data_IF_876282735871
#
_entry.id   IF_876282735871
#
_cell.length_a   1.000
_cell.length_b   1.000
_cell.length_c   1.000
_cell.angle_alpha   90.00
_cell.angle_beta   90.00
_cell.angle_gamma   90.00
#
_symmetry.space_group_name_H-M   'P 1'
#
loop_
_entity.id
_entity.type
_entity.pdbx_description
1 polymer ?
#
# COMPACT_ATOMS: atom_id res chain seq x y z
N UNK A 1 28.17 -2.58 -23.41
CA UNK A 1 28.50 -1.45 -24.24
C UNK A 1 28.08 -1.68 -25.60
N UNK A 2 26.70 -0.72 -25.78
CA UNK A 2 25.99 -1.20 -27.21
C UNK A 2 25.13 0.05 -27.23
N UNK A 3 25.32 1.27 -28.08
CA UNK A 3 23.81 2.03 -28.25
C UNK A 3 23.16 2.09 -29.00
N UNK A 4 21.73 2.57 -29.04
CA UNK A 4 20.86 2.71 -30.14
C UNK A 4 19.72 3.57 -29.64
N UNK A 5 19.96 4.82 -29.56
CA UNK A 5 19.28 6.17 -29.33
C UNK A 5 18.08 5.97 -30.28
N UNK A 6 17.02 6.52 -29.79
CA UNK A 6 16.03 7.04 -30.80
C UNK A 6 15.12 8.28 -29.92
N UNK A 7 16.19 9.67 -30.12
CA UNK A 7 15.69 10.62 -29.77
C UNK A 7 15.23 11.01 -31.19
N UNK A 8 13.62 11.43 -31.44
CA UNK A 8 13.23 11.48 -32.17
C UNK A 8 13.13 12.88 -33.00
N UNK A 9 14.03 13.46 -33.75
CA UNK A 9 13.86 14.74 -34.04
C UNK A 9 12.79 15.55 -34.45
N UNK A 10 11.33 14.76 -34.69
CA UNK A 10 10.23 15.26 -34.97
C UNK A 10 9.67 15.98 -34.13
N UNK A 11 9.56 16.11 -32.82
CA UNK A 11 8.73 16.46 -32.17
C UNK A 11 9.51 17.81 -30.98
N UNK A 12 10.49 18.07 -31.67
CA UNK A 12 11.43 19.59 -31.39
C UNK A 12 10.59 20.85 -31.78
N UNK A 13 9.67 21.28 -31.50
CA UNK A 13 8.58 22.20 -31.82
C UNK A 13 9.93 23.11 -30.87
N UNK A 14 11.14 23.83 -31.76
CA UNK A 14 11.70 25.01 -31.60
C UNK A 14 10.72 26.12 -32.06
N UNK A 15 10.38 26.71 -31.12
CA UNK A 15 9.49 28.16 -31.48
C UNK A 15 10.75 29.40 -31.75
N UNK A 16 10.81 30.12 -32.77
CA UNK A 16 12.17 30.84 -32.96
C UNK A 16 11.53 31.96 -31.82
N UNK A 17 11.96 32.71 -31.19
CA UNK A 17 11.98 33.39 -30.50
C UNK A 17 12.91 34.71 -31.10
N UNK A 18 12.56 35.17 -31.67
CA UNK A 18 13.18 36.47 -32.15
C UNK A 18 12.39 37.66 -31.78
N UNK A 19 12.73 38.73 -31.03
CA UNK A 19 11.85 40.11 -30.49
C UNK A 19 10.94 40.43 -29.25
N UNK A 20 12.11 40.53 -28.49
CA UNK A 20 11.40 41.14 -26.94
C UNK A 20 12.42 41.83 -26.81
N UNK A 21 12.51 43.47 -27.22
CA UNK A 21 13.57 44.96 -27.55
C UNK A 21 14.28 44.67 -26.00
N UNK A 22 15.49 45.22 -26.30
CA UNK A 22 16.05 46.23 -24.81
C UNK A 22 15.05 46.57 -23.77
N UNK A 23 15.06 45.69 -22.77
CA UNK A 23 15.09 45.99 -21.70
C UNK A 23 15.85 46.82 -20.85
N UNK A 24 15.17 48.16 -21.11
CA UNK A 24 15.98 49.09 -20.29
C UNK A 24 15.94 48.69 -18.53
N UNK A 25 17.18 47.96 -17.77
CA UNK A 25 16.90 47.78 -16.86
C UNK A 25 17.09 49.56 -15.79
N UNK A 26 15.97 49.50 -15.69
CA UNK A 26 15.31 50.76 -14.66
C UNK A 26 15.71 49.76 -13.54
N UNK A 27 17.09 49.23 -12.83
CA UNK A 27 16.96 49.04 -11.25
C UNK A 27 15.87 49.87 -10.61
N UNK A 28 14.68 49.81 -10.33
CA UNK A 28 13.78 50.63 -9.33
C UNK A 28 14.70 49.59 -7.96
N UNK A 29 15.23 50.74 -7.21
CA UNK A 29 15.93 50.29 -6.07
C UNK A 29 14.78 50.22 -5.38
N UNK A 30 13.93 48.90 -4.94
CA UNK A 30 13.30 48.53 -3.99
C UNK A 30 13.51 48.90 -2.94
N UNK A 31 13.60 49.35 -1.75
CA UNK A 31 14.12 49.84 -0.28
C UNK A 31 13.70 48.33 0.07
N UNK A 32 14.52 48.20 0.68
CA UNK A 32 14.20 46.29 1.52
C UNK A 32 13.69 47.48 2.92
N UNK A 33 13.29 47.96 3.33
CA UNK A 33 12.64 48.62 4.42
C UNK A 33 11.28 49.01 4.27
N UNK A 34 10.83 48.78 2.84
CA UNK A 34 9.71 48.65 2.46
C UNK A 34 9.12 47.42 2.82
N UNK A 35 8.25 47.21 4.05
CA UNK A 35 7.57 46.43 4.63
C UNK A 35 6.24 45.91 3.62
N UNK A 36 5.56 45.63 2.66
CA UNK A 36 4.38 45.89 2.21
C UNK A 36 3.08 46.05 3.77
N UNK A 37 2.17 46.86 3.80
CA UNK A 37 1.58 46.88 4.64
C UNK A 37 0.52 45.54 4.52
N UNK A 38 0.70 44.81 3.77
CA UNK A 38 -0.76 44.01 3.54
C UNK A 38 0.17 41.92 4.56
N UNK A 39 0.07 41.65 5.51
CA UNK A 39 -0.39 40.81 6.09
C UNK A 39 -1.55 40.44 5.98
N UNK A 40 -2.18 39.89 4.98
CA UNK A 40 -3.68 39.92 4.79
C UNK A 40 -4.29 38.60 5.57
N UNK A 41 -4.74 38.90 6.37
CA UNK A 41 -4.93 37.81 7.37
C UNK A 41 -5.71 36.20 6.56
N UNK A 42 -6.21 36.73 5.44
CA UNK A 42 -6.92 36.17 5.12
C UNK A 42 -6.03 34.57 4.43
N UNK A 43 -4.60 34.78 4.22
CA UNK A 43 -3.70 33.05 3.63
C UNK A 43 -3.50 32.43 4.91
N UNK A 44 -3.75 32.76 6.24
CA UNK A 44 -3.60 31.91 7.51
C UNK A 44 -5.16 31.02 7.79
N UNK A 45 -5.93 32.20 7.43
CA UNK A 45 -7.54 32.04 8.22
C UNK A 45 -8.11 30.63 6.37
N UNK A 46 -7.89 30.96 5.27
CA UNK A 46 -8.26 30.13 4.88
C UNK A 46 -7.75 28.60 4.23
N UNK A 47 -6.17 28.49 5.09
CA UNK A 47 -5.57 27.53 5.01
C UNK A 47 -6.42 26.47 6.31
N UNK A 48 -6.73 27.28 7.38
CA UNK A 48 -7.18 26.26 8.32
C UNK A 48 -8.51 25.82 8.34
N UNK A 49 -9.18 26.97 7.77
CA UNK A 49 -11.21 26.84 6.98
C UNK A 49 -10.80 25.43 6.42
N UNK A 50 -9.87 25.52 5.08
CA UNK A 50 -9.99 23.84 4.06
C UNK A 50 -9.33 22.93 4.89
N UNK A 51 -8.07 22.78 5.88
CA UNK A 51 -8.09 22.00 7.16
C UNK A 51 -8.74 21.51 7.67
N UNK A 52 -9.72 21.70 8.17
CA UNK A 52 -10.83 21.68 9.25
C UNK A 52 -11.94 20.90 7.92
N UNK A 53 -12.26 21.65 7.16
CA UNK A 53 -13.17 21.17 5.65
C UNK A 53 -12.68 19.35 5.62
N UNK A 54 -10.96 19.41 5.26
CA UNK A 54 -10.45 18.20 4.75
C UNK A 54 -10.78 16.78 5.49
N UNK A 55 -10.47 17.91 7.12
CA UNK A 55 -10.89 16.27 8.12
C UNK A 55 -12.15 16.10 8.45
N UNK A 56 -12.95 16.60 8.50
CA UNK A 56 -14.67 16.90 8.48
C UNK A 56 -14.67 15.43 6.84
N UNK A 57 -14.18 15.60 6.11
CA UNK A 57 -14.35 14.58 5.02
C UNK A 57 -14.03 13.39 5.13
N UNK A 58 -12.53 13.21 5.52
CA UNK A 58 -12.11 12.01 6.38
C UNK A 58 -12.93 11.30 7.20
N UNK A 59 -13.59 11.99 8.13
CA UNK A 59 -13.72 11.60 8.93
C UNK A 59 -15.35 10.89 8.32
N UNK A 60 -16.07 11.78 7.47
CA UNK A 60 -16.90 10.73 6.54
C UNK A 60 -17.00 9.55 5.96
N UNK A 61 -15.88 9.98 4.94
CA UNK A 61 -15.26 8.60 4.25
C UNK A 61 -15.03 7.53 4.92
N UNK A 62 -14.36 7.55 6.60
CA UNK A 62 -13.97 6.47 7.84
C UNK A 62 -15.27 5.96 7.96
N UNK A 63 -16.17 6.91 8.61
CA UNK A 63 -17.33 6.34 9.03
C UNK A 63 -18.27 5.03 8.12
N UNK A 64 -18.25 6.30 6.48
CA UNK A 64 -18.90 5.02 5.47
C UNK A 64 -18.55 3.63 5.35
N UNK A 65 -16.72 3.78 5.42
CA UNK A 65 -16.30 2.49 5.03
C UNK A 65 -16.62 1.70 5.83
N UNK A 66 -16.46 2.22 7.63
CA UNK A 66 -16.92 1.36 8.71
C UNK A 66 -18.34 0.46 8.71
N UNK A 67 -19.44 1.34 8.30
CA UNK A 67 -20.79 1.31 8.01
C UNK A 67 -20.85 -0.49 7.13
N UNK A 68 -20.14 0.16 5.86
CA UNK A 68 -19.76 -0.96 4.72
C UNK A 68 -19.33 -2.33 5.23
N UNK A 69 -17.79 -2.20 5.94
CA UNK A 69 -17.57 -3.56 6.36
C UNK A 69 -18.01 -3.61 7.52
N UNK A 70 -19.22 -3.23 8.46
CA UNK A 70 -19.56 -3.76 9.23
C UNK A 70 -21.08 -4.63 8.81
N UNK A 71 -21.87 -4.02 7.57
CA UNK A 71 -22.80 -4.48 6.53
C UNK A 71 -22.13 -6.01 6.13
N UNK A 72 -21.25 -5.70 5.01
CA UNK A 72 -19.92 -7.26 5.15
C UNK A 72 -20.16 -7.96 5.90
N UNK A 73 -19.83 -7.80 6.89
CA UNK A 73 -19.35 -8.80 8.07
C UNK A 73 -20.43 -9.31 8.39
N UNK A 74 -21.96 -8.65 8.62
CA UNK A 74 -23.45 -9.20 9.08
C UNK A 74 -23.82 -9.90 7.87
N UNK A 75 -23.48 -10.02 6.90
CA UNK A 75 -23.76 -10.84 5.60
C UNK A 75 -23.13 -11.94 5.33
N UNK A 76 -21.87 -12.33 6.58
CA UNK A 76 -20.90 -13.73 6.49
C UNK A 76 -19.30 -12.90 6.00
N UNK A 77 -19.57 -12.15 4.97
CA UNK A 77 -18.37 -11.69 4.84
C UNK A 77 -17.03 -11.59 5.07
N UNK A 78 -16.01 -12.62 5.13
CA UNK A 78 -14.81 -12.41 6.07
C UNK A 78 -13.33 -11.93 5.09
N UNK A 79 -13.61 -10.56 5.31
CA UNK A 79 -12.31 -10.01 4.77
C UNK A 79 -10.76 -10.20 5.34
N UNK A 80 -9.80 -9.96 4.55
CA UNK A 80 -8.39 -10.01 5.35
C UNK A 80 -7.83 -10.89 4.39
N UNK A 81 -6.74 -11.23 4.01
CA UNK A 81 -5.53 -11.86 3.24
C UNK A 81 -6.05 -13.32 3.22
N UNK A 82 -6.42 -14.50 2.43
CA UNK A 82 -6.13 -15.61 2.24
C UNK A 82 -4.97 -16.32 3.11
N UNK A 83 -5.49 -17.24 3.43
CA UNK A 83 -4.34 -17.71 4.55
C UNK A 83 -3.38 -18.36 2.96
N UNK A 84 -1.99 -18.76 2.78
CA UNK A 84 -0.97 -19.69 2.07
C UNK A 84 -1.39 -21.45 1.95
N UNK A 85 -1.54 -21.55 3.56
CA UNK A 85 -1.71 -22.77 3.70
C UNK A 85 -3.60 -23.16 3.82
N UNK A 86 -3.50 -24.61 2.95
CA UNK A 86 -5.13 -24.90 2.89
C UNK A 86 -5.48 -25.90 4.18
N UNK A 87 -6.63 -25.97 4.57
CA UNK A 87 -6.90 -27.09 5.38
C UNK A 87 -6.41 -28.52 5.48
N UNK A 88 -6.53 -28.82 3.99
CA UNK A 88 -5.64 -29.96 2.78
C UNK A 88 -4.32 -30.42 3.24
N UNK A 89 -3.26 -28.90 2.83
CA UNK A 89 -2.12 -29.24 3.28
C UNK A 89 -1.76 -29.45 4.62
N UNK A 90 -2.38 -28.50 5.53
CA UNK A 90 -2.44 -28.89 7.26
C UNK A 90 -2.54 -30.59 7.27
N UNK A 91 -3.13 -31.14 7.18
CA UNK A 91 -3.27 -32.56 7.14
C UNK A 91 -2.15 -33.26 7.00
N UNK A 92 -1.67 -32.57 5.33
CA UNK A 92 -0.88 -33.68 4.60
C UNK A 92 0.89 -33.29 5.46
N UNK A 93 0.94 -31.89 5.87
CA UNK A 93 1.99 -31.45 6.77
C UNK A 93 1.71 -32.25 8.28
N UNK A 94 0.99 -32.15 8.35
CA UNK A 94 0.56 -33.39 9.86
C UNK A 94 1.23 -34.80 10.26
N UNK A 95 0.92 -35.14 8.91
CA UNK A 95 1.17 -36.44 8.72
C UNK A 95 3.05 -36.25 8.12
N UNK A 96 3.42 -35.78 7.41
CA UNK A 96 4.78 -35.06 7.08
C UNK A 96 5.94 -35.43 7.91
N UNK A 97 5.41 -34.46 8.71
CA UNK A 97 5.95 -34.00 9.46
C UNK A 97 6.13 -35.11 10.89
N UNK A 98 5.31 -35.88 11.34
CA UNK A 98 5.01 -37.13 11.72
C UNK A 98 6.36 -38.23 11.71
N UNK A 99 6.76 -38.29 10.31
CA UNK A 99 7.44 -39.31 9.87
C UNK A 99 9.24 -38.70 10.36
N UNK A 100 9.67 -39.26 10.46
CA UNK A 100 11.29 -38.78 10.80
C UNK A 100 12.20 -39.10 9.65
N UNK A 101 11.88 -39.54 8.51
CA UNK A 101 12.39 -39.55 7.12
C UNK A 101 12.00 -38.35 6.01
N UNK A 102 10.75 -37.56 6.34
CA UNK A 102 10.58 -36.48 5.38
C UNK A 102 11.78 -34.78 5.11
N UNK A 103 12.09 -34.85 4.00
CA UNK A 103 13.23 -33.86 3.74
C UNK A 103 11.86 -32.37 3.92
N UNK A 104 12.13 -31.99 4.80
CA UNK A 104 11.39 -30.81 4.85
C UNK A 104 11.47 -30.07 3.78
N UNK A 105 12.40 -29.67 3.24
CA UNK A 105 12.75 -28.81 2.28
C UNK A 105 12.44 -29.07 0.93
N UNK A 106 12.14 -30.20 0.70
CA UNK A 106 11.61 -30.75 -0.99
C UNK A 106 10.12 -30.90 -0.57
N UNK A 107 9.60 -31.59 0.61
CA UNK A 107 8.01 -31.06 1.34
C UNK A 107 7.75 -29.46 0.62
N UNK A 108 8.07 -28.89 0.90
CA UNK A 108 7.88 -27.19 1.25
C UNK A 108 7.70 -26.92 -0.82
N UNK A 109 8.43 -27.26 -1.41
CA UNK A 109 9.03 -27.34 -2.75
C UNK A 109 7.37 -27.46 -3.26
N UNK A 110 7.34 -29.10 -2.68
CA UNK A 110 5.97 -29.31 -3.36
C UNK A 110 4.69 -28.84 -2.95
N UNK A 111 4.75 -28.33 -2.21
CA UNK A 111 3.24 -27.70 -0.98
C UNK A 111 3.58 -26.07 -1.93
N UNK A 112 4.54 -25.99 -1.91
CA UNK A 112 4.34 -24.20 -2.89
C UNK A 112 4.31 -23.67 -1.19
N UNK A 113 5.22 -23.74 -0.39
CA UNK A 113 5.12 -22.77 0.76
C UNK A 113 6.20 -22.55 1.04
N UNK A 114 7.36 -22.02 2.11
CA UNK A 114 8.22 -21.44 2.15
C UNK A 114 8.27 -22.00 3.75
N UNK A 115 9.63 -22.45 4.27
CA UNK A 115 9.60 -23.34 5.56
C UNK A 115 8.93 -22.44 6.70
N UNK A 116 8.90 -21.31 6.36
CA UNK A 116 8.73 -20.38 7.55
C UNK A 116 6.76 -20.46 7.59
N UNK A 117 6.31 -20.32 6.76
CA UNK A 117 4.86 -20.79 6.80
C UNK A 117 4.58 -22.56 7.12
N UNK A 118 5.27 -23.32 6.78
CA UNK A 118 4.96 -24.55 7.44
C UNK A 118 5.27 -24.73 9.23
N UNK A 119 6.62 -24.06 9.85
CA UNK A 119 6.50 -24.10 10.92
C UNK A 119 5.57 -23.36 11.55
N UNK A 120 5.28 -22.24 10.98
CA UNK A 120 4.18 -21.43 11.68
C UNK A 120 2.96 -22.30 12.02
N UNK A 121 2.60 -22.95 11.33
CA UNK A 121 0.96 -23.89 10.87
C UNK A 121 1.69 -25.15 12.18
N UNK A 122 2.56 -26.28 11.44
CA UNK A 122 3.18 -27.22 12.23
C UNK A 122 4.21 -27.44 12.96
N UNK A 123 4.33 -28.14 14.14
CA UNK A 123 5.68 -27.91 15.00
C UNK A 123 6.88 -29.25 14.11
N UNK A 124 7.72 -29.40 15.06
CA UNK A 124 8.71 -30.31 14.55
C UNK A 124 8.25 -32.04 14.45
N UNK A 125 7.21 -31.99 15.39
CA UNK A 125 6.34 -33.41 15.78
C UNK A 125 5.23 -33.48 15.30
N UNK A 126 4.65 -32.85 14.33
CA UNK A 126 3.25 -32.87 13.76
C UNK A 126 2.12 -32.22 14.28
N UNK A 127 2.36 -31.65 15.84
CA UNK A 127 1.56 -30.97 16.55
C UNK A 127 1.08 -29.16 15.77
N UNK A 128 -0.06 -29.30 15.65
CA UNK A 128 -0.91 -28.21 15.24
C UNK A 128 -0.75 -26.54 15.95
N UNK A 129 0.38 -25.89 15.66
CA UNK A 129 0.41 -24.72 16.62
C UNK A 129 -0.67 -23.68 16.30
N UNK A 130 -1.32 -22.74 16.85
CA UNK A 130 -2.34 -21.84 16.96
C UNK A 130 -2.44 -21.43 15.49
N UNK A 131 -1.87 -20.87 14.78
CA UNK A 131 -2.06 -20.34 13.18
C UNK A 131 -2.86 -21.85 12.55
N UNK A 132 -2.35 -23.07 12.70
CA UNK A 132 -2.95 -24.01 11.97
C UNK A 132 -4.64 -24.16 12.46
N UNK A 133 -4.35 -23.99 13.95
CA UNK A 133 -5.62 -23.73 14.66
C UNK A 133 -6.98 -22.86 14.06
N UNK A 134 -6.26 -21.42 14.20
CA UNK A 134 -7.25 -20.88 13.56
C UNK A 134 -7.99 -20.80 11.67
N UNK A 135 -6.86 -21.51 11.36
CA UNK A 135 -7.05 -21.73 9.66
C UNK A 135 -8.16 -23.09 9.76
N UNK A 136 -8.03 -23.22 10.65
CA UNK A 136 -9.50 -24.73 10.51
C UNK A 136 -10.65 -24.32 11.25
N UNK A 137 -10.66 -23.24 12.01
CA UNK A 137 -11.46 -22.34 12.43
C UNK A 137 -12.52 -21.49 11.23
N UNK A 138 -11.04 -21.07 10.68
CA UNK A 138 -11.47 -20.44 9.67
C UNK A 138 -12.73 -20.93 8.47
N UNK A 139 -11.96 -22.17 8.40
CA UNK A 139 -12.80 -23.29 7.22
C UNK A 139 -14.58 -23.77 8.44
N UNK A 140 -14.38 -23.80 9.34
CA UNK A 140 -15.94 -24.19 9.81
C UNK A 140 -16.64 -23.25 9.58
N UNK A 141 -16.50 -22.18 9.85
CA UNK A 141 -17.00 -20.30 9.59
C UNK A 141 -17.21 -20.29 8.51
N UNK A 142 -16.83 -21.06 7.30
CA UNK A 142 -17.42 -20.64 5.80
C UNK A 142 -18.38 -21.60 5.16
N UNK A 143 -18.61 -22.31 5.63
CA UNK A 143 -19.50 -23.15 5.14
C UNK A 143 -20.81 -23.25 6.28
#
# INVERSE_FOLDING_TARGET
MGPTGRDDPANRCTIPVEAVGEHDDVERSVDPTERPQAHLPLVPAVVHLLQHRTEFERELISERTKAGLAAARARGRKGGRPFKMTPAKLRLAQAAMGKPETCVNDFCVELGIIRQTLYRFVGPRGEIRSDGEKLLAYRRMRN
#
